data_IF_036903815810
#
_entry.id   IF_036903815810
#
_cell.length_a   1.000
_cell.length_b   1.000
_cell.length_c   1.000
_cell.angle_alpha   90.00
_cell.angle_beta   90.00
_cell.angle_gamma   90.00
#
_symmetry.space_group_name_H-M   'P 1'
#
loop_
_entity.id
_entity.type
_entity.pdbx_description
1 polymer ?
#
# COMPACT_ATOMS: atom_id res chain seq x y z
N UNK A 1 -66.79 3.79 2.58
CA UNK A 1 -65.51 4.81 1.76
C UNK A 1 -64.01 4.57 2.14
N UNK A 2 -63.57 4.73 1.16
CA UNK A 2 -61.96 4.69 1.39
C UNK A 2 -61.51 6.11 1.98
N UNK A 3 -60.69 6.23 2.88
CA UNK A 3 -59.25 6.06 2.22
C UNK A 3 -57.75 5.78 2.97
N UNK A 4 -57.10 5.23 2.37
CA UNK A 4 -55.52 5.09 2.62
C UNK A 4 -54.95 6.62 2.26
N UNK A 5 -53.50 6.40 3.50
CA UNK A 5 -52.67 7.39 2.64
C UNK A 5 -51.53 6.88 3.09
N UNK A 6 -50.35 6.63 2.47
CA UNK A 6 -49.39 5.99 2.71
C UNK A 6 -48.23 6.46 2.88
N UNK A 7 -46.98 6.66 3.69
CA UNK A 7 -45.59 6.89 3.55
C UNK A 7 -44.95 7.19 4.74
N UNK A 8 -44.61 5.92 5.29
CA UNK A 8 -43.35 5.69 6.24
C UNK A 8 -42.65 5.23 5.88
N UNK A 9 -41.12 5.51 5.45
CA UNK A 9 -40.09 4.71 4.84
C UNK A 9 -40.12 3.89 6.06
N UNK A 10 -39.99 2.23 5.53
CA UNK A 10 -38.89 1.16 5.99
C UNK A 10 -37.93 1.35 7.01
N UNK A 11 -38.42 0.57 8.26
CA UNK A 11 -37.12 0.95 9.06
C UNK A 11 -35.27 0.58 8.36
N UNK A 12 -34.29 0.79 8.95
CA UNK A 12 -33.00 1.01 8.40
C UNK A 12 -32.77 -0.64 8.92
N UNK A 13 -32.66 -1.39 8.45
CA UNK A 13 -32.31 -2.08 9.10
C UNK A 13 -30.79 -2.32 9.33
N UNK A 14 -29.83 -1.91 10.38
CA UNK A 14 -28.31 -1.58 10.67
C UNK A 14 -28.13 -2.89 11.01
N UNK A 15 -27.48 -4.21 10.58
CA UNK A 15 -27.08 -4.80 10.49
C UNK A 15 -25.92 -4.59 11.64
N UNK A 16 -26.05 -5.31 13.38
CA UNK A 16 -25.52 -5.46 14.04
C UNK A 16 -24.54 -6.52 13.78
N UNK A 17 -23.04 -6.56 13.65
CA UNK A 17 -22.20 -7.57 13.69
C UNK A 17 -21.94 -7.56 14.71
N UNK A 18 -22.56 -8.73 15.17
CA UNK A 18 -22.00 -9.54 16.56
C UNK A 18 -20.77 -10.71 16.72
N UNK A 19 -19.84 -9.71 17.42
CA UNK A 19 -18.49 -10.38 17.34
C UNK A 19 -18.19 -12.42 17.71
N UNK A 20 -18.51 -12.96 16.74
CA UNK A 20 -18.00 -14.07 17.46
C UNK A 20 -16.65 -13.95 16.91
N UNK A 21 -15.78 -14.53 18.01
CA UNK A 21 -13.98 -15.22 17.87
C UNK A 21 -13.82 -15.47 16.79
N UNK A 22 -13.74 -14.86 15.84
CA UNK A 22 -13.33 -15.47 14.32
C UNK A 22 -11.72 -16.22 14.80
N UNK A 23 -11.92 -17.34 15.15
CA UNK A 23 -10.18 -17.95 15.21
C UNK A 23 -10.37 -18.47 13.57
N UNK A 24 -9.26 -17.23 13.00
CA UNK A 24 -8.21 -17.58 11.52
C UNK A 24 -6.77 -18.58 12.55
N UNK A 25 -7.34 -19.51 11.87
CA UNK A 25 -6.02 -20.30 11.38
C UNK A 25 -5.45 -20.23 10.04
N UNK A 26 -5.23 -19.16 9.84
CA UNK A 26 -4.47 -18.70 8.52
C UNK A 26 -3.62 -19.99 8.33
N UNK A 27 -4.15 -20.83 7.77
CA UNK A 27 -3.18 -22.08 6.87
C UNK A 27 -2.86 -21.19 5.93
N UNK A 28 -1.52 -21.05 5.90
CA UNK A 28 -0.49 -20.56 4.56
C UNK A 28 -0.69 -21.41 3.68
N UNK A 29 -1.42 -21.66 2.91
CA UNK A 29 -1.41 -22.51 1.83
C UNK A 29 -1.24 -21.41 0.38
N UNK A 30 0.15 -21.48 -0.34
CA UNK A 30 0.69 -21.10 -1.48
C UNK A 30 -0.36 -22.28 -2.29
N UNK A 31 -1.12 -21.14 -3.08
CA UNK A 31 -1.93 -21.40 -4.08
C UNK A 31 -1.57 -20.49 -5.16
N UNK A 32 -0.95 -20.25 -5.68
CA UNK A 32 -0.57 -19.41 -7.28
C UNK A 32 -1.67 -19.27 -7.96
N UNK A 33 -2.70 -18.39 -7.24
CA UNK A 33 -4.37 -17.89 -7.69
C UNK A 33 -3.35 -16.83 -8.76
N UNK A 34 -3.77 -16.12 -10.17
CA UNK A 34 -3.13 -15.39 -10.84
C UNK A 34 -3.64 -14.13 -10.18
N UNK A 35 -2.47 -13.58 -9.75
CA UNK A 35 -2.54 -12.21 -8.71
C UNK A 35 -3.58 -11.40 -8.86
N UNK A 36 -4.91 -11.09 -8.71
CA UNK A 36 -5.77 -10.00 -8.75
C UNK A 36 -4.97 -9.13 -8.79
N UNK A 37 -3.82 -8.62 -8.23
CA UNK A 37 -3.18 -7.40 -8.51
C UNK A 37 -2.16 -7.33 -9.39
N UNK A 38 -2.40 -7.84 -11.01
CA UNK A 38 -1.71 -8.11 -11.91
C UNK A 38 -1.77 -6.63 -13.02
N UNK A 39 -3.76 -6.10 -12.45
CA UNK A 39 -3.69 -5.22 -13.54
C UNK A 39 -3.16 -3.81 -12.61
N UNK A 40 -2.82 -4.10 -11.32
CA UNK A 40 -1.69 -2.51 -10.84
C UNK A 40 -0.44 -2.85 -10.53
N UNK A 41 -0.02 -3.87 -11.53
CA UNK A 41 1.71 -4.00 -11.22
C UNK A 41 2.12 -3.59 -12.39
N UNK A 42 3.14 -3.09 -12.29
CA UNK A 42 3.76 -2.05 -13.44
C UNK A 42 5.72 -2.56 -13.32
N UNK A 43 5.82 -2.23 -14.65
CA UNK A 43 7.75 -2.43 -14.06
C UNK A 43 8.62 -0.59 -13.62
N UNK A 44 9.34 -0.38 -13.60
CA UNK A 44 9.50 0.83 -13.11
C UNK A 44 11.73 0.91 -12.95
N UNK A 45 11.76 1.94 -12.49
CA UNK A 45 13.26 2.23 -12.18
C UNK A 45 13.21 3.09 -11.21
N UNK A 46 13.91 3.04 -10.19
CA UNK A 46 14.28 3.86 -9.24
C UNK A 46 16.13 3.57 -9.10
N UNK A 47 16.42 4.75 -8.13
CA UNK A 47 18.08 5.87 -8.11
C UNK A 47 18.26 6.56 -7.04
N UNK A 48 19.88 6.19 -6.50
CA UNK A 48 19.40 7.44 -5.34
C UNK A 48 19.47 9.08 -5.95
N UNK A 49 19.39 9.20 -7.22
CA UNK A 49 19.48 10.55 -7.81
C UNK A 49 19.06 10.34 -9.39
N UNK A 50 18.78 11.38 -10.23
CA UNK A 50 18.43 11.10 -11.57
C UNK A 50 19.49 10.08 -12.64
N UNK A 51 20.94 10.93 -12.18
CA UNK A 51 22.24 9.94 -12.67
C UNK A 51 22.89 9.16 -12.33
N UNK A 52 21.92 8.58 -11.25
CA UNK A 52 22.79 7.63 -10.24
C UNK A 52 22.42 5.87 -11.19
N UNK A 53 22.94 5.18 -10.70
CA UNK A 53 22.69 3.50 -11.00
C UNK A 53 21.08 3.20 -10.83
N UNK A 54 20.69 3.02 -11.78
CA UNK A 54 19.29 2.36 -12.00
C UNK A 54 19.04 1.18 -11.54
N UNK A 55 17.85 0.67 -10.70
CA UNK A 55 17.87 -0.47 -10.29
C UNK A 55 16.28 -0.88 -10.70
N UNK A 56 16.40 -2.01 -11.73
CA UNK A 56 14.73 -2.22 -11.93
C UNK A 56 13.93 -2.67 -10.69
N UNK A 57 12.79 -2.38 -10.52
CA UNK A 57 11.82 -2.64 -10.00
C UNK A 57 10.33 -3.04 -10.31
N UNK A 58 9.74 -3.96 -9.28
CA UNK A 58 8.48 -4.28 -9.58
C UNK A 58 7.39 -3.30 -8.51
N UNK A 59 6.49 -3.09 -8.95
CA UNK A 59 5.68 -1.37 -8.20
C UNK A 59 4.00 -1.97 -8.67
N UNK A 60 3.39 -2.14 -7.10
CA UNK A 60 2.28 -2.26 -7.32
C UNK A 60 1.52 -0.55 -7.02
N UNK A 61 0.76 -0.33 -7.84
CA UNK A 61 -0.57 0.50 -7.26
C UNK A 61 -1.44 0.48 -6.16
N UNK A 62 -1.68 1.23 -5.03
CA UNK A 62 -2.41 1.16 -3.95
C UNK A 62 -2.83 2.44 -4.07
N UNK A 63 -4.39 2.40 -4.20
CA UNK A 63 -5.07 3.64 -3.89
C UNK A 63 -5.20 3.30 -2.83
N UNK A 64 -4.91 2.34 -1.78
CA UNK A 64 -5.62 2.64 -0.52
C UNK A 64 -4.60 2.91 0.57
N UNK A 65 -3.37 3.39 -0.05
CA UNK A 65 -2.11 3.87 0.61
C UNK A 65 -1.89 5.24 0.95
N UNK A 66 -2.05 5.68 1.69
CA UNK A 66 -1.59 7.36 1.33
C UNK A 66 0.23 7.60 1.77
N UNK A 67 0.89 6.71 1.37
CA UNK A 67 2.38 6.90 1.25
C UNK A 67 3.25 6.01 0.15
N UNK A 68 3.62 6.04 -0.05
CA UNK A 68 4.71 5.19 -0.98
C UNK A 68 5.51 4.85 -0.31
N UNK A 69 6.22 3.69 -0.31
CA UNK A 69 7.26 2.40 0.09
C UNK A 69 7.77 1.83 -0.81
N UNK A 70 8.84 1.78 -0.24
CA UNK A 70 10.14 0.65 -0.61
C UNK A 70 10.74 0.07 0.42
N UNK A 71 10.78 -1.25 -0.86
CA UNK A 71 11.66 -2.34 -0.08
C UNK A 71 12.64 -2.41 0.64
N UNK A 72 13.30 -2.79 2.07
CA UNK A 72 14.62 -2.13 2.31
C UNK A 72 15.30 -2.96 1.84
N UNK A 73 16.78 -2.55 1.27
CA UNK A 73 18.01 -3.27 0.55
C UNK A 73 18.04 -2.94 -1.00
N UNK A 74 16.88 -2.23 -1.57
CA UNK A 74 16.49 -2.12 -3.15
C UNK A 74 17.51 -1.43 -3.08
N UNK A 75 18.00 -0.11 -2.80
CA UNK A 75 18.95 0.90 -2.85
C UNK A 75 20.00 0.98 -1.68
N UNK A 76 21.16 1.43 -1.79
CA UNK A 76 22.00 1.32 -0.66
C UNK A 76 21.84 2.58 0.33
N UNK A 77 20.45 2.96 0.73
CA UNK A 77 19.51 4.48 1.63
C UNK A 77 20.52 4.55 2.94
N UNK A 78 21.30 5.79 2.73
CA UNK A 78 21.61 6.48 3.94
C UNK A 78 21.25 7.64 4.21
N UNK A 79 22.28 8.20 5.17
CA UNK A 79 21.58 9.35 6.11
C UNK A 79 21.64 10.50 4.54
N UNK A 80 22.07 10.73 3.77
CA UNK A 80 22.10 11.71 2.62
C UNK A 80 20.83 11.64 1.96
N UNK A 81 20.55 10.48 1.77
CA UNK A 81 19.34 10.67 0.79
C UNK A 81 18.02 10.53 2.24
N UNK A 82 17.94 10.45 3.87
CA UNK A 82 17.69 10.36 4.65
C UNK A 82 16.76 11.62 4.70
N UNK A 83 15.17 11.77 4.42
CA UNK A 83 15.18 13.39 4.89
C UNK A 83 14.44 13.93 6.04
N UNK A 84 15.49 13.29 6.97
CA UNK A 84 15.03 13.75 8.56
C UNK A 84 13.71 13.54 9.05
N UNK A 85 12.75 12.73 8.39
CA UNK A 85 11.41 12.41 8.63
C UNK A 85 11.79 11.15 8.61
N UNK A 86 9.88 10.60 9.82
CA UNK A 86 9.53 9.15 9.81
C UNK A 86 7.78 9.17 9.81
N UNK A 87 7.26 8.53 8.84
CA UNK A 87 5.98 8.39 8.92
C UNK A 87 5.43 7.31 9.81
N UNK A 88 4.52 7.13 10.40
CA UNK A 88 3.99 6.54 11.06
C UNK A 88 2.73 5.35 10.18
N UNK A 89 2.90 4.30 9.63
CA UNK A 89 2.29 3.17 9.38
C UNK A 89 1.41 2.57 9.82
N UNK A 90 0.43 2.21 9.35
CA UNK A 90 -0.76 1.84 9.66
C UNK A 90 -1.41 0.77 9.16
N UNK A 91 -2.03 -0.52 9.47
CA UNK A 91 -2.49 -1.37 8.43
C UNK A 91 -3.99 -1.57 9.22
N UNK A 92 -4.96 -1.88 8.45
CA UNK A 92 -6.11 -2.30 9.23
C UNK A 92 -5.90 -3.38 10.28
N UNK A 93 -6.02 -3.05 11.94
CA UNK A 93 -5.78 -3.54 12.93
C UNK A 93 -4.37 -3.83 13.06
N UNK A 94 -3.69 -2.97 12.62
CA UNK A 94 -1.95 -3.25 12.86
C UNK A 94 -1.50 -2.00 13.92
N UNK A 95 -0.80 -2.72 14.80
CA UNK A 95 0.62 -1.10 15.68
C UNK A 95 0.50 -0.61 14.62
N UNK A 96 1.01 0.94 14.81
CA UNK A 96 1.45 2.49 14.43
C UNK A 96 3.26 1.70 14.82
N UNK A 97 3.52 1.57 13.34
CA UNK A 97 4.76 1.38 13.16
C UNK A 97 5.85 2.70 12.61
N UNK A 98 6.28 3.51 13.34
CA UNK A 98 7.44 4.46 12.55
C UNK A 98 8.57 4.61 11.56
N UNK A 99 8.93 4.50 9.80
CA UNK A 99 9.17 4.22 9.03
C UNK A 99 10.09 5.74 8.43
N UNK A 100 11.59 5.49 8.35
CA UNK A 100 12.07 6.85 7.83
C UNK A 100 11.75 6.76 6.16
N UNK A 101 11.51 8.26 6.09
CA UNK A 101 11.30 8.86 5.08
C UNK A 101 12.44 8.53 3.99
N UNK A 102 13.38 8.02 2.53
CA UNK A 102 14.20 8.33 1.85
C UNK A 102 13.90 9.12 0.64
N UNK A 103 14.59 9.86 0.32
CA UNK A 103 14.14 10.71 -1.00
C UNK A 103 15.05 9.77 -2.08
N UNK A 104 14.03 9.45 -3.09
CA UNK A 104 14.53 8.48 -4.30
C UNK A 104 14.16 8.84 -5.44
N UNK A 105 14.83 8.72 -6.38
CA UNK A 105 14.24 9.04 -7.89
C UNK A 105 13.70 8.04 -8.24
N UNK A 106 12.40 7.83 -8.88
CA UNK A 106 11.71 6.76 -9.52
C UNK A 106 11.43 7.28 -10.85
N UNK A 107 11.10 6.55 -11.33
CA UNK A 107 10.63 6.72 -12.92
C UNK A 107 9.72 5.09 -13.59
N UNK A 108 8.98 5.35 -13.82
CA UNK A 108 7.45 4.50 -14.04
C UNK A 108 6.64 5.24 -15.44
N UNK A 109 5.79 4.20 -15.82
CA UNK A 109 5.03 4.56 -16.96
C UNK A 109 3.70 5.65 -16.27
N UNK A 110 3.69 5.68 -14.91
CA UNK A 110 2.73 6.84 -14.39
C UNK A 110 3.46 8.05 -13.91
N UNK A 111 4.61 8.26 -13.59
CA UNK A 111 5.21 9.09 -13.18
C UNK A 111 6.85 9.13 -12.66
N UNK A 112 7.84 10.36 -13.16
CA UNK A 112 8.84 10.17 -12.83
C UNK A 112 9.67 11.71 -12.02
N UNK A 113 10.40 11.52 -11.11
CA UNK A 113 10.64 12.66 -10.61
C UNK A 113 11.00 11.71 -9.14
N UNK A 114 11.58 12.66 -8.40
CA UNK A 114 12.26 12.33 -7.08
C UNK A 114 10.92 12.39 -5.79
N UNK A 115 10.54 11.25 -5.01
CA UNK A 115 10.13 11.15 -4.29
C UNK A 115 10.31 10.78 -2.92
N UNK A 116 9.26 10.79 -1.82
CA UNK A 116 9.67 10.29 -0.61
C UNK A 116 9.32 9.41 -0.26
N UNK A 117 9.91 8.26 -0.61
CA UNK A 117 9.33 7.16 0.08
C UNK A 117 10.00 6.30 1.44
N UNK A 118 8.71 5.72 1.83
CA UNK A 118 9.12 5.17 3.28
C UNK A 118 9.62 4.01 3.26
N UNK A 119 10.81 3.43 3.85
CA UNK A 119 11.82 1.93 3.97
C UNK A 119 11.29 1.13 4.65
N UNK A 120 10.82 0.15 4.13
CA UNK A 120 10.37 -0.82 4.63
C UNK A 120 10.86 -2.25 5.04
N UNK A 121 11.15 -2.92 5.81
CA UNK A 121 11.65 -4.24 5.76
C UNK A 121 11.09 -5.51 5.16
N UNK A 122 9.52 -5.39 4.66
CA UNK A 122 8.57 -5.96 4.06
C UNK A 122 7.57 -5.69 3.35
N UNK A 123 7.13 -6.28 2.04
CA UNK A 123 5.53 -5.27 1.71
C UNK A 123 4.78 -6.22 1.43
N UNK A 124 3.40 -5.87 1.67
CA UNK A 124 2.14 -7.10 1.84
C UNK A 124 2.63 -8.27 0.60
N UNK A 125 3.38 -7.74 -0.74
CA UNK A 125 2.97 -8.58 -2.22
C UNK A 125 4.19 -8.93 -2.23
N UNK A 126 4.94 -10.68 -2.38
CA UNK A 126 5.83 -11.21 -2.52
C UNK A 126 6.31 -10.69 -4.31
N UNK A 127 7.53 -10.20 -4.59
CA UNK A 127 8.07 -9.60 -5.38
C UNK A 127 7.99 -8.73 -5.90
N UNK A 128 7.01 -7.62 -4.84
CA UNK A 128 7.18 -6.23 -5.45
C UNK A 128 8.10 -5.55 -4.41
N UNK A 129 8.79 -4.41 -5.07
CA UNK A 129 10.10 -3.99 -4.28
C UNK A 129 9.79 -2.49 -3.75
N UNK A 130 8.39 -1.73 -5.16
CA UNK A 130 7.79 -0.60 -4.48
C UNK A 130 6.57 -0.73 -4.25
N UNK A 131 5.36 -0.01 -3.40
CA UNK A 131 4.57 0.08 -3.37
C UNK A 131 4.05 1.53 -3.53
N UNK A 132 3.69 2.03 -4.84
CA UNK A 132 2.83 3.40 -4.89
C UNK A 132 1.74 3.76 -4.38
N UNK A 133 1.91 4.38 -3.22
CA UNK A 133 0.77 5.36 -3.05
C UNK A 133 -0.15 6.76 -3.64
N UNK A 134 -0.80 7.38 -3.21
CA UNK A 134 -1.08 8.81 -3.21
C UNK A 134 -0.47 9.92 -3.31
N UNK A 135 0.59 10.29 -2.82
CA UNK A 135 1.37 10.70 -2.30
C UNK A 135 2.31 11.51 -3.41
#
# INVERSE_FOLDING_TARGET
NAVMNKNDPPPREIGLLTHQPFQSEMKETTKTESSCFTPFLSQGVVAENENGTHVPVKILRDTGASQSLILEGTLPLDENSFTGLSVLLSGINSELVSRPLHRVWLQCDLVQGVFDLAVCPSLPITGVTVLLGND
#
